data_IF_540627439686
#
_entry.id   IF_540627439686
#
_cell.length_a   1.000
_cell.length_b   1.000
_cell.length_c   1.000
_cell.angle_alpha   90.00
_cell.angle_beta   90.00
_cell.angle_gamma   90.00
#
_symmetry.space_group_name_H-M   'P 1'
#
loop_
_entity.id
_entity.type
_entity.pdbx_description
1 polymer ?
#
# COMPACT_ATOMS: atom_id res chain seq x y z
N UNK A 1 -1.84 -5.03 -8.94
CA UNK A 1 -1.17 -4.25 -8.34
C UNK A 1 -0.03 -4.05 -8.86
N UNK A 2 0.77 -2.25 -8.74
CA UNK A 2 1.85 -2.18 -9.28
C UNK A 2 2.59 -1.62 -8.63
N UNK A 3 3.85 -2.52 -8.64
CA UNK A 3 5.15 -2.41 -7.58
C UNK A 3 5.99 -1.91 -8.81
N UNK A 4 6.83 -1.09 -8.01
CA UNK A 4 8.03 -0.67 -8.11
C UNK A 4 9.39 -0.39 -7.16
N UNK A 5 10.36 -0.40 -7.68
CA UNK A 5 11.86 -0.32 -6.49
C UNK A 5 12.39 1.36 -7.05
N UNK A 6 12.95 1.53 -6.27
CA UNK A 6 13.68 2.68 -6.18
C UNK A 6 15.12 2.58 -5.73
N UNK A 7 16.07 1.61 -5.86
CA UNK A 7 17.08 1.50 -5.17
C UNK A 7 18.10 2.87 -5.55
N UNK A 8 18.22 3.19 -6.46
CA UNK A 8 19.23 4.20 -7.23
C UNK A 8 18.79 5.39 -7.08
N UNK A 9 17.62 5.65 -6.45
CA UNK A 9 16.87 7.32 -7.00
C UNK A 9 17.14 8.05 -5.47
N UNK A 10 17.11 9.66 -5.03
CA UNK A 10 17.03 10.18 -4.09
C UNK A 10 15.98 9.66 -3.92
N UNK A 11 15.68 10.45 -2.86
CA UNK A 11 14.25 10.54 -1.84
C UNK A 11 13.42 11.86 -2.71
N UNK A 12 13.72 12.85 -3.14
CA UNK A 12 13.09 13.64 -3.96
C UNK A 12 12.92 13.13 -5.30
N UNK A 13 13.85 11.95 -5.88
CA UNK A 13 12.92 11.65 -6.89
C UNK A 13 12.17 10.44 -7.04
N UNK A 14 12.05 9.83 -5.67
CA UNK A 14 11.30 9.12 -5.33
C UNK A 14 9.91 9.28 -5.24
N UNK A 15 9.74 10.40 -4.12
CA UNK A 15 8.95 11.66 -4.15
C UNK A 15 7.94 11.96 -4.93
N UNK A 16 8.84 12.22 -6.28
CA UNK A 16 8.25 12.49 -7.82
C UNK A 16 7.62 12.06 -8.00
N UNK A 17 8.61 9.94 -8.19
CA UNK A 17 7.72 9.06 -8.75
C UNK A 17 6.45 8.74 -7.55
N UNK A 18 5.68 8.85 -6.81
CA UNK A 18 5.27 8.17 -5.73
C UNK A 18 3.95 9.86 -6.04
N UNK A 19 4.49 10.84 -6.41
CA UNK A 19 3.10 12.11 -7.23
C UNK A 19 2.75 11.50 -8.40
N UNK A 20 3.65 11.35 -9.48
CA UNK A 20 3.36 10.96 -10.35
C UNK A 20 1.98 9.29 -10.68
N UNK A 21 2.67 8.70 -9.49
CA UNK A 21 1.09 7.82 -9.18
C UNK A 21 -0.07 8.43 -8.81
N UNK A 22 0.13 9.29 -7.58
CA UNK A 22 -0.95 9.83 -6.88
C UNK A 22 -1.85 10.64 -8.30
N UNK A 23 -1.36 11.59 -9.05
CA UNK A 23 -2.00 11.82 -9.79
C UNK A 23 -2.37 11.07 -11.16
N UNK A 24 -1.67 10.35 -11.51
CA UNK A 24 -2.56 9.05 -12.36
C UNK A 24 -3.36 7.70 -11.90
N UNK A 25 -3.18 8.23 -10.58
CA UNK A 25 -4.17 6.93 -9.94
C UNK A 25 -5.38 7.33 -9.21
N UNK A 26 -4.76 8.77 -8.72
CA UNK A 26 -5.84 9.05 -8.02
C UNK A 26 -5.87 8.67 -6.31
N UNK A 27 -5.64 7.97 -5.62
CA UNK A 27 -5.74 7.51 -4.55
C UNK A 27 -6.14 7.92 -3.76
N UNK A 28 -7.01 7.60 -3.02
CA UNK A 28 -8.00 7.95 -1.51
C UNK A 28 -7.17 8.44 -0.54
N UNK A 29 -5.75 7.77 -0.07
CA UNK A 29 -4.84 7.54 0.85
C UNK A 29 -3.74 6.77 -0.27
N UNK A 30 -2.08 7.18 0.42
CA UNK A 30 -1.13 7.25 0.05
C UNK A 30 -0.32 6.59 2.00
N UNK A 31 -0.32 5.04 1.67
CA UNK A 31 0.58 4.71 3.06
C UNK A 31 2.69 4.83 2.78
N UNK A 32 2.67 5.11 4.05
CA UNK A 32 4.19 5.81 3.87
C UNK A 32 4.79 4.90 5.14
N UNK A 33 5.88 4.10 5.16
CA UNK A 33 6.51 3.48 6.40
C UNK A 33 7.42 4.69 6.67
N UNK A 34 6.69 5.75 7.58
CA UNK A 34 7.63 6.51 8.37
C UNK A 34 8.71 5.91 9.15
N UNK A 35 9.12 4.73 9.64
CA UNK A 35 10.11 4.58 10.51
C UNK A 35 11.53 4.68 9.63
N UNK A 36 12.56 5.13 9.98
CA UNK A 36 13.91 4.80 9.54
C UNK A 36 14.06 5.34 8.43
N UNK A 37 14.40 5.11 7.56
CA UNK A 37 15.15 5.56 5.86
C UNK A 37 13.46 6.19 5.19
N UNK A 38 12.35 5.92 5.62
CA UNK A 38 11.01 6.27 5.32
C UNK A 38 10.67 7.66 5.55
N UNK A 39 11.64 7.97 6.54
CA UNK A 39 11.12 9.52 7.10
C UNK A 39 11.77 10.57 6.03
N UNK A 40 12.92 10.39 5.16
CA UNK A 40 13.06 10.79 4.16
C UNK A 40 12.42 11.34 2.59
N UNK A 41 11.53 9.85 2.28
CA UNK A 41 10.73 10.06 1.57
C UNK A 41 9.30 11.10 2.20
N UNK A 42 9.06 10.76 3.29
CA UNK A 42 7.95 11.72 3.97
C UNK A 42 8.09 12.91 3.96
N UNK A 43 9.34 13.35 4.23
CA UNK A 43 9.89 15.15 4.31
C UNK A 43 9.86 15.44 3.09
N UNK A 44 10.07 14.92 1.99
CA UNK A 44 10.13 14.99 0.78
C UNK A 44 8.41 15.25 0.34
N UNK A 45 7.33 14.15 0.66
CA UNK A 45 6.25 14.10 0.33
C UNK A 45 5.70 15.33 0.89
N UNK A 46 5.54 16.01 1.83
CA UNK A 46 5.38 17.33 2.56
C UNK A 46 5.51 18.63 1.31
N UNK A 47 6.50 18.85 0.78
CA UNK A 47 7.14 19.60 0.00
C UNK A 47 6.69 19.69 -1.24
N UNK A 48 6.36 20.65 -1.77
CA UNK A 48 6.17 21.37 -3.58
C UNK A 48 7.46 20.80 -4.37
N UNK A 49 7.52 20.23 -5.40
CA UNK A 49 8.29 19.96 -6.57
C UNK A 49 8.20 19.93 -7.71
N UNK A 50 9.29 20.29 -8.61
CA UNK A 50 9.18 20.34 -9.52
C UNK A 50 10.36 19.05 -10.52
N UNK A 51 9.77 18.10 -11.67
CA UNK A 51 10.52 17.15 -12.30
C UNK A 51 12.27 17.70 -13.27
N UNK A 52 12.83 16.90 -13.43
CA UNK A 52 13.72 17.23 -14.35
C UNK A 52 13.20 18.04 -16.03
N UNK A 53 11.57 18.13 -16.19
CA UNK A 53 11.32 18.60 -17.40
C UNK A 53 10.32 19.65 -17.02
N UNK A 54 10.16 20.06 -15.66
CA UNK A 54 9.78 21.17 -14.90
C UNK A 54 7.71 21.01 -14.90
N UNK A 55 7.72 19.91 -14.69
CA UNK A 55 6.88 19.95 -13.88
C UNK A 55 6.32 19.68 -12.95
N UNK A 56 4.95 20.72 -12.44
CA UNK A 56 5.12 20.88 -11.23
C UNK A 56 3.81 19.74 -10.37
N UNK A 57 4.70 19.18 -9.35
CA UNK A 57 3.99 18.44 -8.11
C UNK A 57 3.65 18.83 -7.40
N UNK A 58 2.02 19.48 -6.72
CA UNK A 58 2.30 19.94 -5.27
C UNK A 58 2.94 19.05 -4.07
N UNK A 59 2.54 19.89 -3.34
CA UNK A 59 3.14 19.13 -1.83
C UNK A 59 1.50 18.26 -1.33
N UNK A 60 1.75 17.25 -0.87
CA UNK A 60 0.71 16.44 0.27
C UNK A 60 1.27 16.51 2.03
N UNK A 61 -0.10 16.07 2.41
CA UNK A 61 0.01 16.19 4.26
C UNK A 61 -0.69 14.49 4.86
N UNK A 62 0.05 14.51 5.98
CA UNK A 62 -0.20 13.55 6.62
C UNK A 62 -1.91 13.81 7.40
N UNK A 63 -2.88 12.65 7.52
CA UNK A 63 -3.71 12.78 8.16
C UNK A 63 -3.75 12.27 9.36
N UNK A 64 -2.47 11.57 9.92
CA UNK A 64 -2.08 10.93 11.48
C UNK A 64 -0.77 10.53 12.08
N UNK A 65 0.05 11.76 11.69
CA UNK A 65 1.21 11.99 12.07
C UNK A 65 0.97 13.02 12.38
N UNK A 66 1.45 13.25 13.86
CA UNK A 66 1.37 14.67 14.64
C UNK A 66 2.28 15.17 14.41
N UNK A 67 3.99 15.02 13.96
CA UNK A 67 5.45 15.18 14.02
C UNK A 67 5.29 16.33 12.23
N UNK A 68 4.31 16.04 11.71
CA UNK A 68 4.21 16.61 10.48
C UNK A 68 3.32 17.76 10.72
N UNK A 69 2.05 17.89 11.38
CA UNK A 69 1.37 18.82 11.76
C UNK A 69 1.75 20.54 11.66
N UNK A 70 3.12 20.41 12.49
CA UNK A 70 3.43 21.51 12.40
C UNK A 70 3.77 21.89 11.47
N UNK A 71 4.43 21.39 10.32
CA UNK A 71 5.68 21.57 9.40
C UNK A 71 4.90 21.13 7.85
N UNK A 72 3.96 20.54 7.81
CA UNK A 72 3.37 20.56 6.77
C UNK A 72 2.31 21.73 6.26
N UNK A 73 2.16 21.95 4.68
CA UNK A 73 1.43 23.33 4.16
C UNK A 73 -0.01 22.76 4.71
N UNK A 74 -0.41 23.74 5.10
CA UNK A 74 -2.39 23.87 5.98
C UNK A 74 -3.44 23.36 4.87
N UNK A 75 -3.04 24.00 3.32
CA UNK A 75 -4.00 23.78 2.28
C UNK A 75 -3.37 22.75 1.21
N UNK A 76 -2.57 21.64 2.07
CA UNK A 76 -1.90 20.66 1.03
C UNK A 76 -3.19 19.49 1.01
N UNK A 77 -3.53 18.82 0.15
CA UNK A 77 -4.39 17.41 0.31
C UNK A 77 -3.91 16.79 1.07
N UNK A 78 -4.68 16.39 2.40
CA UNK A 78 -4.56 15.59 3.26
C UNK A 78 -4.84 13.88 2.58
N UNK A 79 -3.66 13.27 2.27
CA UNK A 79 -4.24 11.98 1.90
C UNK A 79 -2.36 11.30 2.33
N UNK A 80 -1.86 11.38 2.75
CA UNK A 80 -0.97 10.90 3.14
C UNK A 80 -0.98 9.78 4.92
N UNK A 81 -0.65 8.82 4.72
CA UNK A 81 -0.99 8.04 5.76
C UNK A 81 0.47 7.18 6.43
N UNK A 82 0.72 8.00 7.25
CA UNK A 82 2.53 7.51 7.82
C UNK A 82 1.93 5.96 8.86
N UNK A 83 2.88 4.87 8.97
CA UNK A 83 2.55 3.62 9.70
C UNK A 83 3.94 3.93 10.35
N UNK A 84 4.27 3.64 11.60
CA UNK A 84 5.13 4.05 12.61
C UNK A 84 5.04 1.83 13.43
N UNK A 85 5.52 1.31 12.20
CA UNK A 85 5.25 0.11 12.81
C UNK A 85 6.37 -0.49 13.86
N UNK A 86 6.22 -0.66 15.44
CA UNK A 86 6.52 -1.75 16.52
C UNK A 86 6.28 -2.82 16.42
N UNK A 87 6.89 -3.45 16.98
CA UNK A 87 6.73 -5.21 17.61
C UNK A 87 4.83 -5.58 17.38
N UNK A 88 4.37 -5.22 18.63
CA UNK A 88 2.92 -5.01 18.41
C UNK A 88 2.55 -4.96 17.10
N UNK A 89 2.54 -3.79 16.38
CA UNK A 89 1.44 -4.08 15.22
C UNK A 89 2.48 -4.39 13.92
N UNK A 90 3.60 -4.59 13.94
CA UNK A 90 4.02 -5.62 13.24
C UNK A 90 3.26 -6.91 13.32
N UNK A 91 3.16 -7.28 14.56
CA UNK A 91 2.44 -8.71 14.54
C UNK A 91 1.04 -8.74 13.84
N UNK A 92 0.66 -7.71 14.35
CA UNK A 92 -1.02 -7.03 13.47
C UNK A 92 -1.01 -6.81 12.22
N UNK A 93 -0.04 -6.50 12.26
CA UNK A 93 -0.07 -6.11 10.10
C UNK A 93 0.17 -7.47 9.96
N UNK A 94 1.02 -8.23 9.85
CA UNK A 94 0.81 -9.18 9.68
C UNK A 94 -0.02 -10.36 9.61
N UNK A 95 -0.48 -10.45 10.36
CA UNK A 95 -1.50 -11.55 10.96
C UNK A 95 -2.19 -11.12 10.02
N UNK A 96 -2.85 -9.43 10.20
CA UNK A 96 -4.43 -8.99 8.91
C UNK A 96 -3.88 -9.70 7.72
N UNK A 97 -2.75 -9.39 7.24
CA UNK A 97 -2.04 -9.87 5.81
C UNK A 97 -2.51 -11.38 5.09
N UNK A 98 -2.11 -11.66 6.71
CA UNK A 98 -2.54 -13.63 6.42
C UNK A 98 -3.26 -14.21 6.54
N UNK A 99 -4.63 -13.59 7.24
CA UNK A 99 -5.79 -14.19 7.32
C UNK A 99 -6.29 -13.06 5.15
N UNK A 100 -6.20 -12.21 5.37
CA UNK A 100 -6.62 -11.78 4.03
C UNK A 100 -6.01 -12.60 2.71
N UNK A 101 -5.44 -12.86 3.06
CA UNK A 101 -4.60 -13.93 2.00
C UNK A 101 -5.39 -15.27 1.70
N UNK A 102 -5.48 -15.81 3.20
CA UNK A 102 -5.96 -17.34 3.05
C UNK A 102 -7.73 -17.58 3.29
N UNK A 103 -8.16 -16.23 3.21
CA UNK A 103 -9.71 -16.15 3.27
C UNK A 103 -9.83 -15.76 1.65
N UNK A 104 -8.88 -15.60 1.28
CA UNK A 104 -9.15 -15.66 -0.18
C UNK A 104 -9.76 -13.86 -0.93
N UNK A 105 -9.43 -13.16 0.00
CA UNK A 105 -10.01 -11.26 -0.39
C UNK A 105 -8.73 -11.31 -1.02
N UNK A 106 -7.97 -11.09 -0.98
CA UNK A 106 -6.81 -10.50 -2.33
C UNK A 106 -6.68 -11.17 -3.41
N UNK A 107 -7.14 -10.58 -4.30
CA UNK A 107 -6.78 -11.05 -5.68
C UNK A 107 -5.35 -10.52 -6.60
N UNK A 108 -4.48 -11.29 -6.81
CA UNK A 108 -3.42 -11.16 -7.80
C UNK A 108 -3.56 -10.81 -9.53
N UNK A 109 -2.62 -10.77 -10.09
CA UNK A 109 -2.43 -10.93 -11.23
C UNK A 109 -2.04 -11.95 -11.58
N UNK A 110 -1.95 -12.69 -12.73
CA UNK A 110 -1.65 -14.33 -12.91
C UNK A 110 -0.09 -14.08 -12.92
N UNK A 111 0.80 -15.10 -12.95
CA UNK A 111 2.58 -14.92 -12.89
C UNK A 111 2.95 -14.60 -14.16
N UNK A 112 4.04 -13.88 -14.09
CA UNK A 112 4.82 -13.24 -15.39
C UNK A 112 4.98 -14.22 -16.49
N UNK A 113 5.25 -15.57 -16.57
CA UNK A 113 5.69 -16.37 -17.38
C UNK A 113 4.18 -17.20 -18.13
N UNK A 114 3.02 -17.25 -17.25
CA UNK A 114 1.84 -17.19 -17.53
C UNK A 114 1.04 -16.08 -18.48
N UNK A 115 1.18 -14.51 -18.13
CA UNK A 115 0.78 -13.69 -18.71
C UNK A 115 2.10 -13.42 -19.72
N UNK A 116 3.16 -13.87 -20.25
CA UNK A 116 3.83 -13.84 -21.54
C UNK A 116 3.40 -14.92 -22.52
N UNK A 117 2.80 -16.16 -21.71
CA UNK A 117 2.40 -17.12 -22.95
C UNK A 117 1.14 -16.94 -23.20
N UNK A 118 0.43 -16.33 -22.50
CA UNK A 118 -1.40 -15.82 -22.57
C UNK A 118 -1.08 -14.74 -23.69
N UNK A 119 0.16 -13.48 -23.47
CA UNK A 119 0.30 -12.52 -24.65
C UNK A 119 0.74 -13.03 -26.00
N UNK A 120 1.86 -14.04 -26.08
CA UNK A 120 2.83 -14.62 -27.22
C UNK A 120 1.33 -15.28 -27.84
N UNK A 121 0.39 -16.30 -27.33
CA UNK A 121 -0.63 -16.90 -27.83
C UNK A 121 -1.20 -15.76 -28.44
N UNK A 122 -1.22 -15.07 -28.76
CA UNK A 122 -2.14 -13.72 -29.12
C UNK A 122 -1.58 -12.66 -30.67
N UNK A 123 -2.15 -13.02 -31.87
CA UNK A 123 -1.12 -12.08 -32.86
C UNK A 123 -0.88 -10.61 -32.48
N UNK A 124 -1.83 -10.22 -31.52
CA UNK A 124 -0.90 -8.34 -31.33
C UNK A 124 -0.07 -9.13 -30.77
N UNK A 125 0.02 -9.76 -29.34
CA UNK A 125 1.65 -10.14 -28.92
C UNK A 125 2.52 -10.32 -29.27
N UNK A 126 2.23 -11.16 -30.64
CA UNK A 126 3.51 -11.39 -31.46
C UNK A 126 4.11 -10.59 -32.37
N UNK A 127 2.94 -9.29 -32.91
CA UNK A 127 3.32 -7.98 -33.81
C UNK A 127 3.99 -7.27 -32.54
N UNK A 128 4.06 -7.27 -31.17
CA UNK A 128 4.05 -5.97 -30.31
C UNK A 128 5.80 -5.72 -30.36
N UNK A 129 6.17 -4.89 -30.06
CA UNK A 129 7.34 -4.27 -29.95
C UNK A 129 8.01 -4.82 -28.84
N UNK A 130 9.27 -5.13 -28.54
CA UNK A 130 10.10 -5.90 -27.37
C UNK A 130 9.71 -4.62 -26.52
N UNK A 131 9.79 -3.86 -26.16
CA UNK A 131 9.55 -2.19 -25.65
C UNK A 131 8.10 -2.75 -24.84
N UNK A 132 7.26 -2.24 -25.62
CA UNK A 132 5.42 -2.34 -25.26
C UNK A 132 5.12 -3.97 -25.06
N UNK A 133 5.79 -4.89 -24.88
CA UNK A 133 6.03 -6.20 -24.46
C UNK A 133 5.95 -5.93 -22.90
N UNK A 134 7.29 -5.76 -22.60
CA UNK A 134 8.18 -5.42 -21.38
C UNK A 134 7.08 -4.34 -20.54
N UNK A 135 6.53 -3.30 -20.78
CA UNK A 135 6.06 -2.61 -20.37
C UNK A 135 4.40 -2.90 -19.56
N UNK A 136 3.87 -4.13 -20.63
CA UNK A 136 2.85 -4.55 -20.68
C UNK A 136 2.99 -5.72 -19.37
N UNK A 137 4.14 -6.65 -19.37
CA UNK A 137 4.26 -7.39 -18.63
C UNK A 137 4.67 -7.47 -17.17
N UNK A 138 5.50 -5.71 -17.27
CA UNK A 138 6.04 -5.52 -15.86
C UNK A 138 5.19 -5.59 -14.60
N UNK A 139 3.87 -5.32 -14.89
CA UNK A 139 2.88 -5.67 -13.51
C UNK A 139 2.79 -7.12 -13.31
N UNK A 140 2.73 -7.75 -13.91
CA UNK A 140 3.00 -9.60 -13.70
C UNK A 140 4.28 -9.94 -12.97
N UNK A 141 5.40 -9.48 -13.76
CA UNK A 141 6.77 -9.23 -13.45
C UNK A 141 6.83 -9.15 -11.54
N UNK A 142 6.56 -7.64 -11.46
CA UNK A 142 6.11 -7.34 -9.87
C UNK A 142 5.33 -8.11 -8.63
N UNK A 143 4.33 -8.89 -9.55
CA UNK A 143 3.56 -9.82 -8.93
C UNK A 143 4.27 -11.11 -8.42
N UNK A 144 4.75 -11.76 -9.75
CA UNK A 144 6.33 -12.53 -9.21
C UNK A 144 6.86 -12.78 -8.53
N UNK A 145 7.35 -11.46 -8.23
CA UNK A 145 8.65 -11.07 -7.30
C UNK A 145 8.13 -10.95 -6.01
N UNK A 146 6.68 -10.40 -6.09
CA UNK A 146 6.03 -10.50 -4.68
C UNK A 146 5.65 -11.78 -3.82
N UNK A 147 5.72 -13.30 -5.04
CA UNK A 147 5.43 -14.07 -4.57
C UNK A 147 6.46 -14.70 -3.77
N UNK A 148 7.74 -14.45 -4.28
CA UNK A 148 9.32 -15.10 -4.11
C UNK A 148 9.98 -14.35 -2.46
N UNK A 149 9.45 -12.80 -2.49
CA UNK A 149 9.37 -12.24 -1.11
C UNK A 149 8.51 -12.66 -0.44
N UNK A 150 7.21 -13.08 -0.57
CA UNK A 150 6.04 -13.79 0.20
C UNK A 150 6.59 -15.62 0.43
N UNK A 151 7.51 -16.55 -0.33
CA UNK A 151 7.41 -17.47 -0.41
C UNK A 151 9.21 -17.61 0.70
N UNK A 152 9.83 -16.66 0.75
CA UNK A 152 11.02 -16.40 1.50
C UNK A 152 10.39 -16.15 3.05
N UNK A 153 9.11 -15.92 3.39
CA UNK A 153 8.75 -15.30 4.52
C UNK A 153 7.84 -16.69 5.54
N UNK A 154 8.14 -16.48 6.73
CA UNK A 154 7.37 -17.46 7.75
C UNK A 154 7.18 -16.69 8.69
N UNK A 155 6.09 -17.16 9.07
CA UNK A 155 5.40 -16.64 10.79
C UNK A 155 5.76 -17.32 11.84
N UNK A 156 6.36 -17.02 12.46
CA UNK A 156 7.03 -17.60 13.75
C UNK A 156 6.12 -16.72 15.11
N UNK A 157 5.72 -17.87 15.99
CA UNK A 157 5.25 -17.23 17.64
C UNK A 157 6.23 -16.98 18.21
N UNK A 158 6.28 -16.31 19.06
CA UNK A 158 7.08 -16.06 20.34
C UNK A 158 6.31 -16.37 21.48
N UNK A 159 7.45 -16.72 22.38
CA UNK A 159 7.00 -17.35 23.28
C UNK A 159 5.69 -16.98 24.30
N UNK A 160 5.48 -15.45 23.66
CA UNK A 160 3.97 -15.22 24.44
C UNK A 160 3.03 -15.40 23.22
N UNK A 161 1.90 -16.42 23.47
CA UNK A 161 1.54 -17.10 22.69
C UNK A 161 0.43 -16.03 21.53
N UNK A 162 0.21 -14.26 22.07
CA UNK A 162 -0.47 -13.60 20.52
C UNK A 162 0.57 -13.42 19.88
N UNK A 163 2.18 -12.81 19.73
CA UNK A 163 2.93 -12.12 18.97
C UNK A 163 3.54 -13.03 17.97
N UNK A 164 3.25 -12.77 16.64
CA UNK A 164 3.71 -13.26 15.64
C UNK A 164 4.78 -12.04 15.26
N UNK A 165 5.95 -12.96 14.83
CA UNK A 165 6.43 -11.92 14.53
C UNK A 165 7.18 -13.14 12.89
N UNK A 166 7.03 -12.04 11.81
CA UNK A 166 8.02 -12.24 10.61
C UNK A 166 9.42 -12.40 10.28
N UNK A 167 9.74 -13.41 10.19
CA UNK A 167 10.90 -14.28 9.61
C UNK A 167 11.36 -14.24 8.24
N UNK A 168 12.44 -13.73 7.98
CA UNK A 168 12.73 -13.91 6.87
C UNK A 168 13.73 -15.94 6.86
N UNK A 169 13.59 -16.30 5.71
CA UNK A 169 14.54 -18.07 5.72
C UNK A 169 15.51 -17.98 5.26
N UNK A 170 15.93 -16.62 4.27
CA UNK A 170 17.07 -15.92 3.74
C UNK A 170 16.77 -14.45 3.96
N UNK A 171 17.77 -14.45 4.94
CA UNK A 171 17.92 -12.60 5.26
C UNK A 171 18.49 -11.31 4.17
N UNK A 172 19.29 -12.12 2.82
CA UNK A 172 19.91 -11.85 1.83
C UNK A 172 18.42 -11.51 0.57
N UNK A 173 17.19 -11.96 0.83
CA UNK A 173 15.99 -11.96 0.06
C UNK A 173 15.57 -10.44 0.24
N UNK A 174 15.09 -9.63 -0.22
CA UNK A 174 14.32 -8.26 -0.18
C UNK A 174 12.81 -8.90 0.56
N UNK A 175 12.10 -8.10 1.06
CA UNK A 175 10.93 -8.40 1.74
C UNK A 175 10.21 -6.67 1.86
N UNK A 176 10.39 -6.02 0.95
CA UNK A 176 10.12 -4.52 0.71
C UNK A 176 8.80 -4.65 -0.44
N UNK A 177 8.28 -5.22 -1.20
CA UNK A 177 7.25 -5.22 -1.45
C UNK A 177 5.73 -6.31 -0.75
N UNK A 178 6.53 -7.13 -0.08
CA UNK A 178 5.39 -7.35 1.05
C UNK A 178 5.53 -6.49 1.93
N UNK A 179 6.40 -5.31 2.42
CA UNK A 179 6.27 -5.03 3.66
C UNK A 179 5.00 -3.50 3.45
N UNK A 180 5.16 -3.34 1.89
CA UNK A 180 4.09 -2.28 0.96
C UNK A 180 3.05 -2.78 1.08
N UNK A 181 2.87 -3.90 0.66
CA UNK A 181 1.42 -5.30 0.63
C UNK A 181 0.53 -5.12 1.63
N UNK A 182 1.73 -5.52 2.75
CA UNK A 182 0.91 -5.72 4.09
C UNK A 182 0.21 -4.74 4.80
N UNK A 183 1.40 -3.10 4.90
CA UNK A 183 0.41 -1.95 5.20
C UNK A 183 -0.32 -1.54 4.52
N UNK A 184 -0.59 -1.65 3.07
CA UNK A 184 -1.85 -1.36 2.51
C UNK A 184 -2.88 -2.25 2.62
N UNK A 185 -2.88 -3.30 3.07
CA UNK A 185 -3.82 -4.22 3.83
C UNK A 185 -4.36 -3.81 5.03
N UNK A 186 -3.38 -3.45 5.60
CA UNK A 186 -3.28 -2.86 7.31
C UNK A 186 -4.56 -1.53 7.35
N UNK A 187 -4.28 -0.84 6.73
CA UNK A 187 -5.00 0.53 6.11
C UNK A 187 -6.38 0.53 5.46
N UNK A 188 -6.27 -0.82 4.86
CA UNK A 188 -7.57 -1.27 4.51
C UNK A 188 -8.88 -1.70 5.20
N UNK A 189 -7.93 -2.09 6.10
CA UNK A 189 -8.82 -2.93 7.52
C UNK A 189 -8.86 -1.86 8.39
N UNK A 190 -8.73 -0.50 8.26
CA UNK A 190 -8.69 0.33 9.27
C UNK A 190 -9.81 1.13 8.68
N UNK A 191 -10.01 1.31 7.66
CA UNK A 191 -10.72 2.51 6.64
C UNK A 191 -11.72 1.02 6.60
N UNK A 192 -12.10 -0.15 6.61
CA UNK A 192 -13.06 -0.61 6.26
C UNK A 192 -14.47 -0.71 8.08
N UNK A 193 -13.19 -0.71 8.99
CA UNK A 193 -13.62 -0.43 10.40
C UNK A 193 -14.27 0.76 10.45
N UNK A 194 -13.40 1.66 10.29
CA UNK A 194 -14.02 3.16 10.00
C UNK A 194 -15.44 3.46 9.43
N UNK A 195 -15.64 2.84 8.36
CA UNK A 195 -16.92 2.71 7.85
C UNK A 195 -17.76 2.53 8.75
N UNK A 196 -17.55 1.21 8.56
CA UNK A 196 -18.70 0.18 9.87
C UNK A 196 -18.92 1.29 11.01
N UNK A 197 -18.46 1.65 11.78
CA UNK A 197 -18.29 2.24 13.12
C UNK A 197 -19.48 3.71 12.24
N UNK A 198 -18.89 4.40 11.52
CA UNK A 198 -19.86 5.16 10.75
C UNK A 198 -21.37 4.99 10.39
N UNK A 199 -21.35 3.68 10.01
CA UNK A 199 -22.69 3.19 9.17
C UNK A 199 -23.65 2.81 10.54
N UNK A 200 -22.96 2.31 11.67
CA UNK A 200 -23.80 2.28 12.77
C UNK A 200 -24.13 3.31 13.41
N UNK A 201 -23.41 4.05 13.80
CA UNK A 201 -23.70 5.42 14.29
C UNK A 201 -25.02 6.03 13.39
N UNK A 202 -24.61 5.98 12.12
CA UNK A 202 -26.01 6.35 11.16
C UNK A 202 -27.46 5.87 11.47
N UNK A 203 -26.65 4.53 11.88
CA UNK A 203 -28.37 3.54 12.00
C UNK A 203 -28.68 3.71 12.97
N UNK A 204 -27.86 3.51 14.44
CA UNK A 204 -28.24 3.78 15.80
C UNK A 204 -29.02 5.24 16.22
N UNK A 205 -28.71 6.49 15.47
CA UNK A 205 -29.32 7.38 15.18
C UNK A 205 -30.52 7.85 15.09
N UNK A 206 -31.25 6.72 14.45
CA UNK A 206 -32.69 6.84 13.77
C UNK A 206 -33.80 6.11 15.56
N UNK A 207 -33.79 7.10 16.18
CA UNK A 207 -34.67 7.07 17.28
C UNK A 207 -35.82 5.87 16.70
N UNK A 208 -36.13 4.83 17.11
CA UNK A 208 -37.06 4.03 17.03
C UNK A 208 -38.50 5.13 17.66
N UNK A 209 -39.25 5.33 16.45
CA UNK A 209 -40.37 6.16 16.85
C UNK A 209 -41.64 4.84 17.14
N UNK A 210 -41.60 5.07 18.82
CA UNK A 210 -42.25 4.09 19.49
C UNK A 210 -44.36 4.06 18.87
N UNK A 211 -44.20 3.54 17.91
CA UNK A 211 -46.03 3.64 17.51
C UNK A 211 -46.62 3.48 18.86
N UNK A 212 -47.10 4.23 19.59
CA UNK A 212 -48.32 3.82 20.62
C UNK A 212 -49.53 3.94 19.83
N UNK A 213 -50.30 2.58 19.79
CA UNK A 213 -51.20 2.14 19.43
C UNK A 213 -51.86 2.66 20.75
N UNK A 214 -52.90 3.96 20.83
CA UNK A 214 -53.97 3.98 21.26
C UNK A 214 -55.13 2.78 21.05
N UNK A 215 -55.17 1.83 22.15
CA UNK A 215 -56.61 1.29 21.94
C UNK A 215 -57.70 2.75 22.50
#
# INVERSE_FOLDING_TARGET
MLARTAETKTFTQQAIDVKRLIRDFQPREVVIDTNGLGVGLADEMIKAQYDEMGEYYPAYAFTNDETYYAIQPKDAPKILFGIKANGPLNSKIHGNAYARLTSGLVRFLIKEQEAKNALMSTQVGQKMSVYKRVERLLPHEMTTKLFEEMANLRLKRTGNATDIVLEQINPRYPKDKYSSFAYGLWRIKELEEEYTKRARRRMGGAKTRQLTFFT
#
